data_IF_119664152816
#
_entry.id   IF_119664152816
#
_cell.length_a   1.000
_cell.length_b   1.000
_cell.length_c   1.000
_cell.angle_alpha   90.00
_cell.angle_beta   90.00
_cell.angle_gamma   90.00
#
_symmetry.space_group_name_H-M   'P 1'
#
loop_
_entity.id
_entity.type
_entity.pdbx_description
1 polymer ?
#
# COMPACT_ATOMS: atom_id res chain seq x y z
N UNK A 1 -3.16 7.69 7.22
CA UNK A 1 -3.98 6.95 6.68
C UNK A 1 -3.20 6.20 6.51
N UNK A 2 -3.38 5.10 7.32
CA UNK A 2 -2.79 3.59 6.68
C UNK A 2 -3.15 2.63 5.88
N UNK A 3 -2.66 1.83 4.97
CA UNK A 3 -2.90 0.86 4.31
C UNK A 3 -2.41 -0.43 4.78
N UNK A 4 -3.30 -1.06 3.72
CA UNK A 4 -3.01 -2.92 4.28
C UNK A 4 -3.14 -3.45 2.81
N UNK A 5 -2.33 -4.44 2.94
CA UNK A 5 -1.56 -5.51 1.76
C UNK A 5 -1.79 -6.82 2.64
N UNK A 6 -2.61 -7.13 1.74
CA UNK A 6 -2.26 -8.64 2.15
C UNK A 6 -1.79 -9.94 1.38
N UNK A 7 -1.01 -10.45 2.43
CA UNK A 7 0.06 -11.09 1.34
C UNK A 7 -0.37 -12.85 1.44
N UNK A 8 -1.07 -12.90 0.36
CA UNK A 8 -1.89 -13.95 0.27
C UNK A 8 -1.55 -14.96 -1.03
N UNK A 9 -0.44 -14.50 -1.52
CA UNK A 9 -0.47 -15.47 -2.88
C UNK A 9 1.33 -14.88 -3.01
N UNK A 10 2.06 -16.05 -3.12
CA UNK A 10 3.52 -15.55 -3.13
C UNK A 10 4.03 -16.17 -5.22
N UNK A 11 2.87 -16.75 -5.58
CA UNK A 11 3.60 -16.85 -6.67
C UNK A 11 3.39 -15.66 -8.01
N UNK A 12 4.75 -15.34 -8.41
CA UNK A 12 4.80 -14.32 -9.66
C UNK A 12 4.26 -14.32 -10.72
N UNK A 13 3.36 -13.02 -11.27
CA UNK A 13 2.54 -12.92 -12.82
C UNK A 13 3.28 -12.57 -13.76
N UNK A 14 4.23 -13.67 -14.32
CA UNK A 14 5.12 -13.79 -15.42
C UNK A 14 4.66 -14.16 -16.39
N UNK A 15 4.01 -14.93 -16.25
CA UNK A 15 3.37 -16.05 -17.83
C UNK A 15 2.45 -15.03 -18.69
N UNK A 16 1.28 -13.82 -17.73
CA UNK A 16 0.58 -13.29 -18.13
C UNK A 16 1.09 -11.80 -18.87
N UNK A 17 0.82 -12.25 -20.19
CA UNK A 17 0.80 -11.19 -21.46
C UNK A 17 0.31 -9.50 -21.94
N UNK A 18 -1.04 -9.71 -21.30
CA UNK A 18 -1.73 -9.04 -21.19
C UNK A 18 -1.69 -7.70 -20.00
N UNK A 19 -1.52 -6.71 -20.70
CA UNK A 19 -1.05 -5.75 -19.74
C UNK A 19 -2.29 -5.07 -18.45
N UNK A 20 -3.48 -5.31 -19.36
CA UNK A 20 -4.68 -5.05 -18.45
C UNK A 20 -4.70 -6.25 -17.15
N UNK A 21 -4.72 -7.50 -18.02
CA UNK A 21 -4.83 -8.64 -17.46
C UNK A 21 -4.27 -8.85 -16.10
N UNK A 22 -2.79 -8.33 -16.20
CA UNK A 22 -1.77 -7.89 -14.90
C UNK A 22 -1.71 -7.52 -14.17
N UNK A 23 -2.34 -5.75 -14.93
CA UNK A 23 -2.28 -4.89 -13.82
C UNK A 23 -3.95 -5.50 -13.13
N UNK A 24 -4.60 -5.68 -13.49
CA UNK A 24 -5.77 -6.28 -12.41
C UNK A 24 -5.73 -7.16 -11.85
N UNK A 25 -4.87 -8.28 -12.02
CA UNK A 25 -4.65 -9.62 -11.02
C UNK A 25 -3.52 -8.20 -10.10
N UNK A 26 -2.67 -7.81 -10.57
CA UNK A 26 -1.43 -7.35 -9.29
C UNK A 26 -2.21 -6.02 -8.60
N UNK A 27 -3.35 -5.15 -9.11
CA UNK A 27 -4.34 -4.70 -7.89
C UNK A 27 -5.24 -5.16 -7.37
N UNK A 28 -6.04 -6.69 -7.44
CA UNK A 28 -6.20 -7.65 -6.94
C UNK A 28 -5.32 -8.05 -5.67
N UNK A 29 -4.66 -8.39 -5.71
CA UNK A 29 -3.60 -8.80 -4.90
C UNK A 29 -2.74 -8.25 -3.55
N UNK A 30 -2.35 -6.88 -3.89
CA UNK A 30 -2.14 -5.61 -3.12
C UNK A 30 -3.45 -5.50 -2.19
N UNK A 31 -4.68 -5.77 -2.77
CA UNK A 31 -5.77 -5.31 -1.83
C UNK A 31 -6.37 -4.11 -2.30
N UNK A 32 -6.39 -3.78 -3.27
CA UNK A 32 -6.55 -2.17 -4.03
C UNK A 32 -8.07 -2.38 -4.53
N UNK A 33 -8.14 -3.72 -5.36
CA UNK A 33 -9.15 -4.16 -5.67
C UNK A 33 -9.70 -4.95 -5.07
N UNK A 34 -10.83 -4.84 -4.48
CA UNK A 34 -11.77 -5.95 -3.22
C UNK A 34 -12.58 -7.00 -4.55
N UNK A 35 -12.40 -8.11 -4.20
CA UNK A 35 -12.69 -9.48 -4.76
C UNK A 35 -14.65 -9.05 -4.90
N UNK A 36 -14.98 -9.36 -6.10
CA UNK A 36 -16.54 -8.75 -6.20
C UNK A 36 -16.71 -7.25 -6.38
N UNK A 37 -15.88 -6.25 -6.32
CA UNK A 37 -16.08 -4.90 -7.14
C UNK A 37 -16.41 -4.58 -8.54
N UNK A 38 -16.39 -3.32 -9.08
CA UNK A 38 -16.09 -3.18 -9.76
C UNK A 38 -14.55 -2.70 -10.36
N UNK A 39 -14.00 -3.21 -11.41
CA UNK A 39 -12.66 -2.84 -11.41
C UNK A 39 -12.33 -1.63 -12.43
N UNK A 40 -13.48 -0.95 -12.59
CA UNK A 40 -13.51 -0.56 -14.12
C UNK A 40 -12.89 0.81 -13.83
N UNK A 41 -12.84 1.43 -12.75
CA UNK A 41 -12.45 2.86 -12.07
C UNK A 41 -11.34 2.64 -11.69
N UNK A 42 -10.62 1.87 -11.04
CA UNK A 42 -9.17 1.71 -10.22
C UNK A 42 -7.98 1.13 -11.38
N UNK A 43 -8.70 0.36 -11.99
CA UNK A 43 -8.28 0.10 -13.37
C UNK A 43 -7.39 0.85 -14.00
N UNK A 44 -8.17 2.00 -14.75
CA UNK A 44 -8.28 3.36 -15.49
C UNK A 44 -7.72 4.12 -14.82
N UNK A 45 -7.49 4.21 -13.30
CA UNK A 45 -6.99 5.07 -12.90
C UNK A 45 -5.57 4.85 -12.85
N UNK A 46 -5.38 3.54 -12.23
CA UNK A 46 -4.07 2.94 -12.34
C UNK A 46 -2.95 3.03 -13.37
N UNK A 47 -3.28 2.34 -14.35
CA UNK A 47 -3.21 1.94 -15.45
C UNK A 47 -2.97 2.89 -16.98
N UNK A 48 -4.38 3.80 -16.87
CA UNK A 48 -3.81 4.71 -18.16
C UNK A 48 -3.62 5.89 -17.61
N UNK A 49 -3.92 6.50 -16.20
CA UNK A 49 -3.28 7.85 -15.80
C UNK A 49 -2.55 7.88 -15.43
N UNK A 50 -1.56 6.90 -14.72
CA UNK A 50 -0.23 7.01 -13.60
C UNK A 50 0.65 5.78 -14.34
N UNK A 51 -0.04 4.75 -14.85
CA UNK A 51 1.21 4.07 -15.72
C UNK A 51 1.81 4.53 -16.91
N UNK A 52 0.65 4.26 -17.90
CA UNK A 52 1.08 4.96 -19.39
C UNK A 52 1.44 6.43 -19.51
N UNK A 53 0.91 7.23 -18.34
CA UNK A 53 1.96 8.57 -18.26
C UNK A 53 2.33 9.04 -16.66
N UNK A 54 3.24 8.32 -16.56
CA UNK A 54 3.79 8.15 -15.42
C UNK A 54 4.68 9.60 -15.31
N UNK A 55 5.16 10.39 -16.01
CA UNK A 55 5.45 12.01 -15.74
C UNK A 55 4.63 12.94 -15.53
N UNK A 56 3.63 12.64 -16.02
CA UNK A 56 2.38 13.51 -15.58
C UNK A 56 1.54 13.56 -14.56
N UNK A 57 1.75 14.71 -14.11
CA UNK A 57 1.09 15.34 -12.77
C UNK A 57 -0.55 15.78 -12.43
N UNK A 58 -1.50 14.61 -12.37
CA UNK A 58 -2.72 15.17 -12.42
C UNK A 58 -3.57 15.96 -11.71
N UNK A 59 -4.24 16.85 -11.99
CA UNK A 59 -5.65 17.38 -11.37
C UNK A 59 -6.37 16.48 -10.58
N UNK A 60 -6.91 16.63 -9.65
CA UNK A 60 -8.15 15.55 -9.18
C UNK A 60 -9.15 15.89 -10.46
N UNK A 61 -9.51 17.00 -10.64
CA UNK A 61 -10.37 17.58 -11.69
C UNK A 61 -10.45 16.68 -13.17
N UNK A 62 -9.00 16.88 -13.61
CA UNK A 62 -8.47 15.81 -14.79
C UNK A 62 -9.39 14.13 -14.58
N UNK A 63 -9.11 13.87 -13.41
CA UNK A 63 -9.13 12.64 -13.05
C UNK A 63 -10.37 12.21 -13.13
N UNK A 64 -11.34 12.96 -12.41
CA UNK A 64 -12.47 12.90 -12.59
C UNK A 64 -13.57 13.02 -13.55
N UNK A 65 -12.83 14.26 -14.71
CA UNK A 65 -13.41 14.18 -16.20
C UNK A 65 -13.34 12.81 -16.78
N UNK A 66 -11.72 12.58 -17.15
CA UNK A 66 -11.17 11.05 -17.77
C UNK A 66 -11.94 9.84 -17.19
N UNK A 67 -12.30 9.50 -15.94
CA UNK A 67 -12.94 8.34 -15.31
C UNK A 67 -13.70 8.52 -15.38
N UNK A 68 -15.04 9.60 -16.13
CA UNK A 68 -16.50 9.91 -15.80
C UNK A 68 -16.78 9.77 -14.22
N UNK A 69 -16.18 10.32 -12.98
CA UNK A 69 -16.80 9.57 -11.67
C UNK A 69 -16.90 11.22 -11.29
N UNK A 70 -17.13 11.29 -10.01
CA UNK A 70 -16.86 12.45 -8.98
C UNK A 70 -16.11 12.76 -8.54
N UNK A 71 -15.32 13.54 -7.54
CA UNK A 71 -13.85 13.93 -6.79
C UNK A 71 -13.92 13.11 -5.92
N UNK A 72 -15.00 13.05 -4.44
CA UNK A 72 -14.72 12.27 -4.05
C UNK A 72 -14.68 10.37 -4.41
N UNK A 73 -14.97 9.98 -4.98
CA UNK A 73 -14.53 8.93 -5.77
C UNK A 73 -13.23 8.83 -6.13
N UNK A 74 -12.38 10.04 -6.72
CA UNK A 74 -11.32 10.00 -6.68
C UNK A 74 -10.09 9.99 -5.81
N UNK A 75 -10.69 11.18 -5.04
CA UNK A 75 -10.15 10.87 -4.03
C UNK A 75 -9.77 9.70 -3.08
N UNK A 76 -10.76 8.88 -2.82
CA UNK A 76 -10.81 7.25 -2.35
C UNK A 76 -9.67 6.46 -2.75
N UNK A 77 -9.63 6.58 -4.31
CA UNK A 77 -8.69 6.31 -5.18
C UNK A 77 -7.03 6.18 -4.68
N UNK A 78 -7.17 7.82 -4.85
CA UNK A 78 -5.77 8.94 -4.91
C UNK A 78 -5.75 8.54 -3.17
N UNK A 79 -5.87 8.17 -2.06
CA UNK A 79 -5.65 8.50 -1.08
C UNK A 79 -5.28 6.39 -0.40
N UNK A 80 -5.81 5.83 -1.24
CA UNK A 80 -5.69 4.18 -1.22
C UNK A 80 -3.60 4.21 -1.94
N UNK A 81 -3.76 4.78 -2.62
CA UNK A 81 -2.55 4.50 -3.74
C UNK A 81 -1.33 5.44 -3.26
N UNK A 82 -1.54 6.91 -2.84
CA UNK A 82 -0.60 7.62 -1.52
C UNK A 82 -0.37 6.50 -0.68
N UNK A 83 -1.63 5.63 0.17
CA UNK A 83 -1.51 4.77 1.73
C UNK A 83 -0.26 3.94 1.18
N UNK A 84 -0.38 3.39 -0.36
CA UNK A 84 0.60 2.37 -0.65
C UNK A 84 1.73 3.22 -1.06
N UNK A 85 2.14 4.10 -0.75
CA UNK A 85 3.19 4.89 -1.18
C UNK A 85 3.74 4.72 -2.63
N UNK A 86 2.92 4.48 -3.56
CA UNK A 86 2.91 4.34 -5.07
C UNK A 86 2.66 6.23 -5.64
N UNK A 87 1.83 6.52 -4.67
CA UNK A 87 1.68 7.93 -5.40
C UNK A 87 2.23 8.95 -4.79
N UNK A 88 2.77 10.34 -4.86
CA UNK A 88 2.52 11.34 -4.11
C UNK A 88 2.35 12.76 -4.65
N UNK A 89 1.82 13.00 -3.82
CA UNK A 89 0.98 14.49 -3.91
C UNK A 89 2.15 15.53 -4.24
N UNK A 90 2.14 16.27 -4.88
CA UNK A 90 2.70 17.88 -5.79
C UNK A 90 1.94 19.01 -5.41
N UNK A 91 2.36 19.82 -5.63
CA UNK A 91 1.83 21.55 -5.88
C UNK A 91 1.79 21.62 -6.93
N UNK A 92 1.08 22.22 -7.72
CA UNK A 92 1.58 22.90 -9.29
C UNK A 92 0.96 24.00 -8.96
N UNK A 93 1.78 25.11 -10.43
CA UNK A 93 1.03 26.39 -10.53
C UNK A 93 1.50 27.79 -9.27
N UNK A 94 2.13 28.75 -10.10
CA UNK A 94 2.50 29.69 -9.57
C UNK A 94 2.03 30.50 -8.55
N UNK A 95 0.86 30.70 -8.83
CA UNK A 95 0.23 31.68 -8.51
C UNK A 95 -1.22 30.95 -7.40
N UNK A 96 -2.01 30.17 -7.73
CA UNK A 96 -2.66 28.99 -7.14
C UNK A 96 -1.89 27.88 -7.06
N UNK A 97 -1.14 27.68 -6.16
CA UNK A 97 -0.59 26.42 -5.81
C UNK A 97 -1.77 24.77 -5.58
N UNK A 98 -2.03 24.46 -6.64
CA UNK A 98 -3.20 23.22 -6.81
C UNK A 98 -2.41 21.95 -6.47
N UNK A 99 -3.38 21.37 -6.20
CA UNK A 99 -2.50 19.52 -5.66
C UNK A 99 -3.21 18.57 -6.69
N UNK A 100 -1.54 18.41 -6.85
CA UNK A 100 -1.65 17.22 -8.23
C UNK A 100 -1.31 16.32 -7.48
N UNK A 101 -1.26 15.19 -8.28
CA UNK A 101 -0.88 13.62 -7.86
C UNK A 101 -0.17 12.91 -9.12
N UNK A 102 1.38 12.09 -8.80
CA UNK A 102 1.83 11.48 -9.90
C UNK A 102 2.70 10.30 -9.45
N UNK A 103 2.74 9.50 -10.53
CA UNK A 103 3.83 7.96 -9.67
C UNK A 103 5.01 8.69 -9.21
N UNK A 104 5.21 8.26 -7.70
CA UNK A 104 6.34 8.84 -6.93
C UNK A 104 7.63 8.18 -8.40
N UNK A 105 8.86 9.28 -8.61
CA UNK A 105 9.67 9.12 -9.33
C UNK A 105 9.41 8.78 -11.09
N UNK A 106 8.12 8.36 -11.46
CA UNK A 106 7.75 8.46 -12.66
C UNK A 106 7.86 7.04 -13.06
N UNK A 107 8.00 6.24 -12.09
CA UNK A 107 8.33 4.72 -12.61
C UNK A 107 7.59 3.86 -11.07
N UNK A 108 6.74 2.93 -11.41
CA UNK A 108 6.00 2.08 -11.04
C UNK A 108 7.17 1.42 -10.05
N UNK A 109 8.11 0.32 -10.85
CA UNK A 109 9.29 -0.03 -9.78
C UNK A 109 10.00 0.58 -8.88
N UNK A 110 10.13 1.78 -8.92
CA UNK A 110 11.13 2.78 -7.68
C UNK A 110 9.68 3.17 -7.25
N UNK A 111 8.80 3.26 -7.45
CA UNK A 111 7.39 3.69 -6.45
C UNK A 111 7.69 2.17 -5.24
N UNK A 112 7.42 1.56 -6.22
CA UNK A 112 7.45 -0.30 -5.35
C UNK A 112 8.16 -0.49 -4.68
N UNK A 113 9.32 0.30 -4.24
CA UNK A 113 10.71 -0.02 -3.67
C UNK A 113 10.16 0.16 -2.28
N UNK A 114 9.49 1.72 -2.40
CA UNK A 114 9.03 2.32 -1.05
C UNK A 114 7.59 1.44 -0.30
N UNK A 115 7.30 0.80 -1.27
CA UNK A 115 5.96 0.07 -0.63
C UNK A 115 6.89 -1.25 0.80
N UNK A 116 7.56 -1.14 -0.42
CA UNK A 116 8.57 -2.72 -0.03
C UNK A 116 9.24 -2.09 1.13
N UNK A 117 9.98 -0.98 1.15
CA UNK A 117 10.79 -0.71 2.25
C UNK A 117 9.81 0.00 3.86
N UNK A 118 8.70 0.09 3.70
CA UNK A 118 7.43 0.28 4.15
C UNK A 118 6.94 -0.78 4.71
N UNK A 119 6.88 -2.24 4.25
CA UNK A 119 6.39 -3.09 4.99
C UNK A 119 7.43 -4.19 5.59
N UNK A 120 8.75 -3.88 5.07
CA UNK A 120 9.89 -4.28 5.34
C UNK A 120 10.16 -3.21 6.89
N UNK A 121 9.95 -2.67 7.43
CA UNK A 121 10.36 -1.65 8.87
C UNK A 121 8.86 -1.96 9.58
N UNK A 122 7.77 -2.03 8.61
CA UNK A 122 6.60 -2.86 9.83
C UNK A 122 6.71 -3.68 10.37
N UNK A 123 6.90 -5.08 9.72
CA UNK A 123 7.25 -6.38 9.84
C UNK A 123 8.64 -6.47 10.95
N UNK A 124 9.66 -6.03 10.27
CA UNK A 124 10.62 -5.73 11.50
C UNK A 124 10.06 -5.03 13.07
N UNK A 125 9.60 -4.00 12.93
CA UNK A 125 9.04 -3.06 14.41
C UNK A 125 7.63 -4.59 15.19
N UNK A 126 7.13 -5.54 14.11
CA UNK A 126 6.56 -6.30 14.75
C UNK A 126 7.00 -7.39 15.47
N UNK A 127 8.24 -7.74 14.84
CA UNK A 127 9.15 -8.74 14.65
C UNK A 127 10.15 -8.15 16.44
N UNK A 128 10.27 -6.93 16.45
CA UNK A 128 10.67 -6.62 18.38
C UNK A 128 9.82 -6.73 19.19
N UNK A 129 8.65 -6.47 18.60
CA UNK A 129 7.44 -6.00 19.46
C UNK A 129 7.13 -8.05 20.14
N UNK A 130 7.33 -9.34 19.70
CA UNK A 130 6.89 -10.38 19.57
C UNK A 130 8.30 -10.85 20.07
N UNK A 131 9.43 -10.00 19.82
CA UNK A 131 10.59 -11.03 20.64
C UNK A 131 10.43 -10.27 22.03
N UNK A 132 10.07 -9.11 22.48
CA UNK A 132 10.17 -8.56 23.49
C UNK A 132 8.71 -9.16 24.74
N UNK A 133 7.70 -9.48 23.87
CA UNK A 133 6.41 -10.14 24.56
C UNK A 133 6.78 -11.59 24.66
N UNK A 134 7.61 -12.46 24.21
CA UNK A 134 8.21 -13.54 24.65
C UNK A 134 9.27 -13.64 25.65
N UNK A 135 10.42 -12.48 26.02
CA UNK A 135 11.17 -12.19 27.00
C UNK A 135 10.26 -12.02 28.50
N UNK A 136 9.06 -11.52 28.47
CA UNK A 136 8.68 -11.26 29.42
C UNK A 136 7.42 -12.64 30.26
N UNK A 137 6.82 -13.18 29.14
CA UNK A 137 6.48 -14.77 29.54
C UNK A 137 8.31 -15.37 30.24
N UNK A 138 8.85 -15.67 29.69
CA UNK A 138 9.70 -16.41 29.85
C UNK A 138 10.44 -16.02 30.83
N UNK A 139 10.19 -14.80 31.95
CA UNK A 139 10.54 -13.78 33.09
C UNK A 139 9.30 -14.36 33.74
N UNK A 140 7.94 -14.02 33.62
CA UNK A 140 7.33 -14.79 34.73
C UNK A 140 7.40 -16.12 35.10
N UNK A 141 8.00 -17.09 33.76
CA UNK A 141 7.86 -18.54 34.04
C UNK A 141 8.86 -19.12 35.20
N UNK A 142 9.80 -18.22 35.06
CA UNK A 142 11.07 -18.35 36.01
C UNK A 142 10.56 -17.92 37.36
N UNK A 143 10.05 -16.61 37.31
CA UNK A 143 9.79 -16.43 38.66
C UNK A 143 8.60 -17.66 39.60
N UNK A 144 7.52 -17.75 38.66
CA UNK A 144 6.31 -18.99 39.17
C UNK A 144 7.23 -20.58 39.70
N UNK A 145 8.84 -20.57 39.14
CA UNK A 145 9.45 -21.97 39.20
C UNK A 145 10.28 -21.79 40.82
N UNK A 146 10.59 -20.75 40.68
CA UNK A 146 11.62 -19.98 41.89
C UNK A 146 10.44 -19.94 43.42
N UNK A 147 9.56 -19.33 43.13
CA UNK A 147 8.23 -19.33 44.18
C UNK A 147 7.76 -20.92 44.96
N UNK A 148 7.64 -21.78 43.87
CA UNK A 148 7.24 -23.33 44.27
C UNK A 148 8.53 -24.36 44.88
N UNK A 149 9.94 -23.56 44.23
CA UNK A 149 10.96 -24.46 45.12
C UNK A 149 11.06 -23.69 46.08
N UNK A 150 11.27 -22.51 46.36
CA UNK A 150 11.14 -21.98 47.89
C UNK A 150 10.55 -22.61 48.46
N UNK A 151 9.13 -22.81 48.57
CA UNK A 151 8.06 -23.14 49.18
C UNK A 151 8.12 -24.67 49.63
N UNK A 152 8.73 -25.33 49.14
CA UNK A 152 8.78 -26.76 49.64
C UNK A 152 10.08 -27.01 50.65
N UNK A 153 10.58 -26.58 51.08
CA UNK A 153 11.69 -25.85 52.07
C UNK A 153 11.24 -25.90 53.20
#
# INVERSE_FOLDING_TARGET
>A
MGFEIIVADNTPIVTEKDIEKITKQFLMRIGYIVKGSSPDIPLKLFLDCFIKRPDKAWLVDELAFELKTSRPTVYRHLNKLKGFDILEEIQVGEETRKKAYRLRYGSLSKAWNFTEAHIKVSVENYRKTIEHLQELIDSEGKYGEKNTADSRL
#
